data_IF_705352539852
#
_entry.id   IF_705352539852
#
_cell.length_a   1.000
_cell.length_b   1.000
_cell.length_c   1.000
_cell.angle_alpha   90.00
_cell.angle_beta   90.00
_cell.angle_gamma   90.00
#
_symmetry.space_group_name_H-M   'P 1'
#
loop_
_entity.id
_entity.type
_entity.pdbx_description
1 polymer ?
#
# COMPACT_ATOMS: atom_id res chain seq x y z
N UNK A 1 11.41 -15.29 -10.33
CA UNK A 1 10.68 -14.31 -8.90
C UNK A 1 9.81 -13.34 -9.58
N UNK A 2 8.94 -12.72 -9.31
CA UNK A 2 8.32 -12.22 -10.15
C UNK A 2 9.05 -10.63 -9.64
N UNK A 3 9.40 -9.57 -10.67
CA UNK A 3 9.95 -7.99 -10.11
C UNK A 3 9.02 -7.12 -9.94
N UNK A 4 9.58 -6.47 -8.69
CA UNK A 4 8.37 -4.84 -7.97
C UNK A 4 9.34 -3.50 -8.36
N UNK A 5 8.10 -2.96 -8.49
CA UNK A 5 8.58 -1.15 -8.68
C UNK A 5 8.20 -1.09 -7.28
N UNK A 6 8.73 -0.06 -6.55
CA UNK A 6 7.68 0.81 -5.78
C UNK A 6 8.21 2.30 -6.37
N UNK A 7 7.28 3.68 -5.74
CA UNK A 7 6.82 4.85 -6.23
C UNK A 7 6.37 5.48 -4.90
N UNK A 8 6.72 6.75 -4.60
CA UNK A 8 6.10 7.58 -3.73
C UNK A 8 5.62 9.11 -4.89
N UNK A 9 5.68 8.55 -5.91
CA UNK A 9 5.72 9.88 -6.97
C UNK A 9 6.87 10.72 -7.14
N UNK A 10 7.82 10.48 -6.55
CA UNK A 10 9.02 11.11 -6.89
C UNK A 10 10.37 10.47 -6.86
N UNK A 11 10.43 9.08 -5.89
CA UNK A 11 11.55 8.19 -6.07
C UNK A 11 10.69 7.26 -7.10
N UNK A 12 11.62 6.12 -7.46
CA UNK A 12 11.26 4.76 -8.11
C UNK A 12 12.82 4.12 -7.82
N UNK A 13 12.20 2.77 -7.30
CA UNK A 13 13.11 1.66 -6.85
C UNK A 13 12.51 0.12 -7.22
N UNK A 14 13.48 -0.27 -8.24
CA UNK A 14 13.35 -1.37 -9.15
C UNK A 14 13.79 -2.30 -7.90
N UNK A 15 13.35 -3.89 -7.47
CA UNK A 15 12.95 -4.77 -7.14
C UNK A 15 14.47 -4.46 -5.32
N UNK A 16 13.63 -3.28 -4.60
CA UNK A 16 14.02 -2.58 -3.45
C UNK A 16 14.15 -3.96 -2.69
N UNK A 17 14.85 -3.36 -1.56
CA UNK A 17 14.90 -4.18 -0.96
C UNK A 17 14.37 -3.63 0.99
N UNK A 18 13.86 -4.79 1.55
CA UNK A 18 13.00 -4.18 3.04
C UNK A 18 13.06 -3.01 3.44
N UNK A 19 14.42 -2.95 4.02
CA UNK A 19 15.12 -1.88 4.36
C UNK A 19 14.40 -0.36 3.62
N UNK A 20 14.85 -0.88 1.97
CA UNK A 20 14.35 0.78 1.04
C UNK A 20 13.11 0.82 0.72
N UNK A 21 11.98 -0.20 1.28
CA UNK A 21 10.64 -0.56 1.64
C UNK A 21 10.30 0.46 2.92
N UNK A 22 10.89 -0.01 4.00
CA UNK A 22 10.38 0.76 5.20
C UNK A 22 11.00 2.20 5.00
N UNK A 23 11.99 2.69 4.49
CA UNK A 23 12.36 4.20 4.63
C UNK A 23 11.75 5.40 3.13
N UNK A 24 11.22 4.01 2.56
CA UNK A 24 9.89 4.35 1.54
C UNK A 24 8.62 5.03 2.31
N UNK A 25 8.20 3.88 2.87
CA UNK A 25 7.50 4.56 3.75
C UNK A 25 7.10 5.25 4.40
N UNK A 26 8.27 4.96 5.43
CA UNK A 26 8.47 6.23 6.85
C UNK A 26 8.69 7.47 6.41
N UNK A 27 9.15 7.58 5.02
CA UNK A 27 9.10 9.10 4.67
C UNK A 27 7.78 9.91 3.65
N UNK A 28 6.65 9.12 4.12
CA UNK A 28 5.30 9.36 4.24
C UNK A 28 5.05 10.50 4.46
N UNK A 29 4.50 11.49 4.30
CA UNK A 29 4.25 13.32 5.03
C UNK A 29 2.97 13.69 4.10
N UNK A 30 2.21 14.73 4.06
CA UNK A 30 1.21 15.15 4.27
C UNK A 30 0.99 15.81 2.51
N UNK A 31 2.46 15.99 2.09
CA UNK A 31 2.76 16.27 0.48
C UNK A 31 2.46 15.11 -0.39
N UNK A 32 3.28 13.93 0.47
CA UNK A 32 3.72 12.76 -0.27
C UNK A 32 3.42 11.64 0.31
N UNK A 33 2.00 11.31 0.81
CA UNK A 33 0.92 11.07 1.41
C UNK A 33 1.14 9.34 1.02
N UNK A 34 1.61 8.56 -0.02
CA UNK A 34 1.10 7.42 -1.11
C UNK A 34 2.34 6.70 -1.28
N UNK A 35 2.53 5.30 -1.21
CA UNK A 35 3.77 4.64 -2.00
C UNK A 35 2.43 3.74 -2.49
N UNK A 36 3.36 3.35 -3.61
CA UNK A 36 2.69 2.25 -4.62
C UNK A 36 3.86 1.12 -4.95
N UNK A 37 3.24 -0.10 -4.88
CA UNK A 37 3.95 -1.31 -5.44
C UNK A 37 3.16 -2.12 -6.50
N UNK A 38 4.15 -1.77 -7.51
CA UNK A 38 3.62 -2.31 -8.43
C UNK A 38 4.28 -3.83 -8.98
N UNK A 39 3.72 -5.11 -9.23
CA UNK A 39 4.51 -6.49 -9.87
C UNK A 39 4.45 -6.11 -11.56
N UNK A 40 5.69 -6.01 -12.24
CA UNK A 40 6.36 -5.82 -13.35
C UNK A 40 5.91 -6.98 -14.35
N UNK A 41 4.69 -6.85 -15.18
CA UNK A 41 4.59 -8.28 -16.13
C UNK A 41 5.89 -8.73 -16.63
N UNK A 42 5.84 -10.12 -16.38
CA UNK A 42 6.78 -10.71 -16.73
C UNK A 42 6.56 -10.95 -18.74
N UNK A 43 5.45 -10.76 -18.81
CA UNK A 43 4.58 -10.63 -20.42
C UNK A 43 3.92 -9.54 -20.78
N UNK A 44 4.47 -8.77 -21.48
CA UNK A 44 2.98 -7.39 -22.00
C UNK A 44 1.76 -7.88 -22.19
N UNK A 45 1.18 -8.64 -22.49
CA UNK A 45 0.13 -9.41 -22.75
C UNK A 45 -0.93 -9.74 -21.77
N UNK A 46 -0.22 -9.49 -20.23
CA UNK A 46 -1.03 -9.76 -19.06
C UNK A 46 -1.45 -8.49 -18.32
N UNK A 47 -2.55 -7.75 -19.52
CA UNK A 47 -3.84 -6.87 -19.24
C UNK A 47 -4.13 -6.77 -17.11
N UNK A 48 -3.10 -7.05 -16.73
CA UNK A 48 -4.08 -7.81 -14.61
C UNK A 48 -2.92 -6.69 -14.34
N UNK A 49 -2.86 -5.33 -14.39
CA UNK A 49 -2.48 -4.73 -12.85
C UNK A 49 -2.37 -5.34 -11.52
N UNK A 50 -1.66 -5.66 -10.92
CA UNK A 50 -0.96 -6.40 -9.63
C UNK A 50 -0.20 -5.05 -9.04
N UNK A 51 -0.56 -4.30 -8.26
CA UNK A 51 -0.45 -3.46 -6.79
C UNK A 51 -0.85 -3.67 -5.20
N UNK A 52 -0.35 -3.15 -4.77
CA UNK A 52 -0.43 -3.05 -3.61
C UNK A 52 -0.07 -1.67 -3.10
N UNK A 53 -0.81 -0.44 -2.44
CA UNK A 53 -0.62 1.15 -2.39
C UNK A 53 -0.74 0.81 -0.42
N UNK A 54 -0.37 2.14 -0.41
CA UNK A 54 -0.34 2.31 1.40
C UNK A 54 -0.74 4.18 0.69
N UNK A 55 -1.51 4.52 1.35
CA UNK A 55 -1.77 5.80 1.71
C UNK A 55 -1.76 6.28 3.38
N UNK A 56 -1.02 7.04 3.71
CA UNK A 56 -1.16 7.66 4.94
C UNK A 56 -2.73 9.12 4.76
N UNK A 57 -2.94 8.47 5.45
CA UNK A 57 -4.49 9.75 6.28
C UNK A 57 -4.53 10.02 7.61
N UNK A 58 -4.69 11.77 7.52
CA UNK A 58 -4.03 12.35 8.35
C UNK A 58 -5.78 13.14 9.11
N UNK A 59 -6.48 12.29 9.84
CA UNK A 59 -7.09 12.30 10.66
C UNK A 59 -6.91 13.13 12.16
N UNK A 60 -7.76 13.73 13.09
CA UNK A 60 -7.67 13.95 14.18
C UNK A 60 -7.28 12.49 15.16
N UNK A 61 -6.72 13.26 15.87
CA UNK A 61 -5.49 11.76 16.56
C UNK A 61 -4.40 11.50 16.07
N UNK A 62 -4.67 10.06 15.93
CA UNK A 62 -2.85 9.49 15.59
C UNK A 62 -2.69 9.49 14.09
N UNK A 63 -3.79 9.57 13.43
CA UNK A 63 -4.51 9.34 11.92
C UNK A 63 -4.35 7.63 11.70
N UNK A 64 -4.39 7.26 10.10
CA UNK A 64 -4.44 5.82 10.01
C UNK A 64 -3.54 6.04 9.00
N UNK A 65 -3.22 4.62 8.50
CA UNK A 65 -2.57 3.61 7.13
C UNK A 65 -3.92 3.31 6.24
N UNK A 66 -4.44 3.47 4.83
CA UNK A 66 -4.90 2.85 4.25
C UNK A 66 -3.95 1.70 3.24
N UNK A 67 -4.34 0.79 3.54
CA UNK A 67 -3.92 -0.34 2.59
C UNK A 67 -4.82 -0.70 1.10
N UNK A 68 -4.25 -0.81 0.34
CA UNK A 68 -5.04 -1.37 -0.72
C UNK A 68 -4.09 -2.02 -1.80
N UNK A 69 -4.66 -3.51 -1.98
CA UNK A 69 -3.60 -4.43 -3.34
C UNK A 69 -5.25 -4.50 -4.30
N UNK A 70 -4.44 -5.11 -5.42
CA UNK A 70 -5.47 -5.25 -7.06
C UNK A 70 -4.93 -6.76 -7.21
N UNK A 71 -5.81 -7.58 -7.34
CA UNK A 71 -5.37 -9.06 -8.19
C UNK A 71 -6.32 -9.27 -9.29
N UNK A 72 -5.76 -8.56 -10.11
CA UNK A 72 -6.18 -9.15 -11.94
C UNK A 72 -7.35 -8.43 -12.22
N UNK A 73 -7.36 -7.41 -12.08
CA UNK A 73 -8.73 -6.57 -12.50
C UNK A 73 -9.36 -5.47 -11.66
N UNK A 74 -10.29 -4.67 -11.40
CA UNK A 74 -11.08 -3.84 -10.68
C UNK A 74 -12.33 -4.46 -9.96
N UNK A 75 -12.69 -5.98 -10.26
CA UNK A 75 -12.79 -6.84 -9.56
C UNK A 75 -12.58 -7.14 -8.65
N UNK A 76 -11.56 -7.36 -8.53
CA UNK A 76 -10.21 -7.96 -7.17
C UNK A 76 -9.80 -7.24 -6.24
N UNK A 77 -10.31 -5.66 -5.93
CA UNK A 77 -9.33 -4.74 -5.41
C UNK A 77 -9.79 -4.98 -3.92
N UNK A 78 -9.39 -5.06 -3.15
CA UNK A 78 -9.29 -5.16 -1.41
C UNK A 78 -8.64 -3.70 -0.58
N UNK A 79 -9.07 -3.57 0.85
CA UNK A 79 -8.88 -2.75 1.34
C UNK A 79 -8.65 -2.98 3.10
N UNK A 80 -7.79 -2.39 3.56
CA UNK A 80 -7.82 -2.39 4.86
C UNK A 80 -7.44 -0.96 5.77
N UNK A 81 -7.66 -0.83 6.58
CA UNK A 81 -6.99 0.35 7.82
C UNK A 81 -6.50 -0.52 8.77
N UNK A 82 -5.27 0.44 8.88
CA UNK A 82 -4.51 0.47 10.19
C UNK A 82 -4.65 1.19 10.51
N UNK A 83 -4.21 1.56 11.98
CA UNK A 83 -4.88 2.71 13.33
C UNK A 83 -3.26 2.66 13.25
N UNK A 84 -2.52 4.48 13.34
CA UNK A 84 -1.74 4.73 14.05
C UNK A 84 -1.99 4.60 15.83
N UNK A 85 -0.65 4.03 16.08
CA UNK A 85 -1.10 3.51 17.83
C UNK A 85 0.15 4.85 18.48
N UNK A 86 0.85 5.59 17.73
CA UNK A 86 1.44 6.57 18.66
C UNK A 86 1.74 7.42 17.32
N UNK A 87 2.09 8.88 17.96
CA UNK A 87 2.22 10.34 17.76
C UNK A 87 2.79 10.46 16.52
N UNK A 88 2.30 11.45 15.53
CA UNK A 88 2.91 11.86 14.51
C UNK A 88 4.17 12.45 14.52
N UNK A 89 5.28 11.84 13.85
CA UNK A 89 7.19 11.70 14.10
C UNK A 89 7.49 11.32 15.95
N UNK A 90 6.50 9.89 15.55
CA UNK A 90 7.47 9.26 17.10
C UNK A 90 8.09 8.20 15.94
N UNK A 91 9.32 7.85 16.52
CA UNK A 91 10.61 7.17 16.62
C UNK A 91 10.16 5.55 16.30
N UNK A 92 8.54 5.49 16.50
CA UNK A 92 8.36 3.85 16.81
C UNK A 92 6.64 4.02 16.91
N UNK A 93 6.29 3.13 15.22
CA UNK A 93 4.79 3.20 15.65
C UNK A 93 4.35 2.06 15.10
N UNK A 94 2.98 1.37 16.32
CA UNK A 94 3.25 -0.50 15.59
C UNK A 94 2.28 -0.34 15.12
N UNK A 95 1.37 0.32 13.88
CA UNK A 95 0.71 0.55 12.82
C UNK A 95 1.39 0.18 12.50
N UNK A 96 2.36 1.43 12.22
CA UNK A 96 3.40 0.81 11.17
C UNK A 96 4.15 0.33 10.82
N UNK A 97 5.01 -0.48 11.27
CA UNK A 97 5.40 -1.55 11.71
C UNK A 97 4.55 -2.62 10.67
N UNK A 98 3.51 -2.81 11.08
CA UNK A 98 2.68 -3.99 10.96
C UNK A 98 1.86 -3.45 9.25
N UNK A 99 2.00 -2.57 8.50
CA UNK A 99 1.81 -1.97 7.32
C UNK A 99 3.82 -2.29 6.62
N UNK A 100 4.17 -1.84 7.46
CA UNK A 100 5.69 -2.64 6.74
C UNK A 100 5.95 -3.83 6.08
N UNK A 101 5.40 -4.44 7.39
CA UNK A 101 5.53 -6.39 7.15
C UNK A 101 4.19 -6.77 6.19
N UNK A 102 3.54 -6.15 6.01
CA UNK A 102 2.45 -6.53 4.92
C UNK A 102 3.61 -5.98 3.63
N UNK A 103 4.00 -5.06 3.65
CA UNK A 103 4.34 -4.53 2.49
C UNK A 103 5.54 -5.20 1.71
N UNK A 104 6.68 -5.69 2.71
CA UNK A 104 7.78 -6.50 2.62
C UNK A 104 7.36 -7.63 2.02
N UNK A 105 6.16 -8.20 2.92
CA UNK A 105 5.71 -9.87 2.55
C UNK A 105 5.06 -10.03 1.07
N UNK A 106 4.14 -9.01 0.91
CA UNK A 106 3.84 -9.00 -0.69
C UNK A 106 4.90 -8.86 -1.23
N UNK A 107 5.92 -7.88 -1.77
CA UNK A 107 7.07 -7.56 -2.23
C UNK A 107 7.76 -9.08 -2.53
N UNK A 108 8.08 -9.64 -1.38
CA UNK A 108 8.18 -10.82 -1.42
C UNK A 108 7.97 -12.35 -2.17
N UNK A 109 6.41 -12.12 -2.62
CA UNK A 109 5.27 -13.15 -2.98
C UNK A 109 5.34 -14.12 -2.21
N UNK A 110 5.33 -13.99 -0.79
CA UNK A 110 4.71 -14.79 0.11
C UNK A 110 3.67 -14.42 0.58
N UNK A 111 2.49 -15.18 1.08
CA UNK A 111 1.27 -15.23 1.63
C UNK A 111 0.84 -14.78 2.94
N UNK A 112 1.68 -14.85 3.73
CA UNK A 112 1.15 -14.48 5.03
C UNK A 112 0.57 -12.86 5.01
N UNK A 113 0.85 -11.60 4.53
CA UNK A 113 -0.02 -10.60 4.02
C UNK A 113 -1.73 -10.76 3.70
N UNK A 114 -1.78 -11.70 2.74
CA UNK A 114 -3.02 -12.07 3.17
C UNK A 114 -3.80 -11.86 3.93
N UNK A 115 -3.58 -12.48 5.21
CA UNK A 115 -4.24 -12.53 6.53
C UNK A 115 -3.79 -11.47 7.44
N UNK A 116 -2.55 -10.93 7.15
CA UNK A 116 -2.01 -9.97 8.07
C UNK A 116 -3.01 -8.91 8.56
N UNK A 117 -3.83 -8.68 7.90
CA UNK A 117 -5.05 -7.39 7.68
C UNK A 117 -6.64 -7.76 7.63
N UNK A 118 -7.55 -7.12 7.98
CA UNK A 118 -9.06 -7.33 7.64
C UNK A 118 -9.42 -6.48 6.34
N UNK A 119 -8.90 -7.65 5.41
CA UNK A 119 -9.00 -7.09 3.96
C UNK A 119 -11.10 -7.07 3.49
N UNK A 120 -11.13 -6.15 3.09
CA UNK A 120 -12.40 -6.07 2.85
C UNK A 120 -12.56 -5.87 1.11
N UNK A 121 -13.60 -6.04 -0.11
CA UNK A 121 -13.66 -6.20 -1.00
C UNK A 121 -14.21 -4.30 -1.24
N UNK A 122 -13.18 -4.03 -2.49
CA UNK A 122 -13.46 -2.48 -2.56
C UNK A 122 -14.48 -2.51 -3.49
N UNK A 123 -15.91 -2.17 -3.47
CA UNK A 123 -17.25 -1.65 -4.13
C UNK A 123 -16.65 -0.55 -4.66
N UNK A 124 -16.14 -0.18 -5.87
CA UNK A 124 -15.86 0.80 -6.62
C UNK A 124 -16.81 1.34 -7.15
N UNK A 125 -18.13 0.91 -7.16
CA UNK A 125 -19.39 1.26 -7.61
C UNK A 125 -20.12 2.05 -6.68
N UNK A 126 -19.64 2.20 -5.12
CA UNK A 126 -19.68 3.02 -4.03
C UNK A 126 -19.14 4.21 -4.02
N UNK A 127 -18.17 3.76 -4.68
CA UNK A 127 -16.94 5.18 -4.36
C UNK A 127 -16.70 6.34 -4.89
N UNK A 128 -17.22 6.60 -5.88
CA UNK A 128 -17.73 7.95 -6.59
C UNK A 128 -18.62 8.95 -5.40
N UNK A 129 -19.17 8.19 -4.36
CA UNK A 129 -20.53 8.89 -3.52
C UNK A 129 -19.99 9.21 -2.46
N UNK A 130 -18.36 9.04 -2.24
CA UNK A 130 -17.71 9.68 -0.74
C UNK A 130 -16.91 10.38 -1.02
N UNK A 131 -16.51 11.08 -1.81
CA UNK A 131 -16.04 12.30 -2.26
C UNK A 131 -14.10 11.79 -2.36
N UNK A 132 -14.28 10.31 -2.17
CA UNK A 132 -12.17 9.54 -2.15
C UNK A 132 -12.74 9.76 -3.77
N UNK A 133 -11.48 10.42 -4.41
CA UNK A 133 -11.09 10.13 -5.70
C UNK A 133 -10.06 8.80 -5.66
N UNK A 134 -10.03 7.81 -6.40
CA UNK A 134 -8.97 6.64 -7.03
C UNK A 134 -8.07 7.75 -7.34
N UNK A 135 -6.72 7.05 -6.57
CA UNK A 135 -5.70 7.76 -7.64
C UNK A 135 -5.28 6.90 -8.77
N UNK A 136 -5.53 7.13 -9.82
CA UNK A 136 -5.51 6.34 -11.45
C UNK A 136 -4.24 6.75 -11.73
#
# INVERSE_FOLDING_TARGET
MQRVRATDGNRVLDDPSDDQLHDLLADMDLWCNFVVLERLPTNIDSGYDYFIQVALNAEPGYGSYQVEYREGGPAHHFQATVLRQSEMGSAFDPGFEQVVRVICDWAADNQLWRTALPWKLLDLANYSNNGFIPFF
#
